data_IF_271307623931
#
_entry.id   IF_271307623931
#
_cell.length_a   1.000
_cell.length_b   1.000
_cell.length_c   1.000
_cell.angle_alpha   90.00
_cell.angle_beta   90.00
_cell.angle_gamma   90.00
#
_symmetry.space_group_name_H-M   'P 1'
#
loop_
_entity.id
_entity.type
_entity.pdbx_description
1 polymer ?
#
# COMPACT_ATOMS: atom_id res chain seq x y z
N UNK A 1 -7.16 17.48 3.02
CA UNK A 1 -6.72 16.54 4.98
C UNK A 1 -7.43 16.24 5.39
N UNK A 2 -8.35 16.94 6.56
CA UNK A 2 -8.65 16.77 8.43
C UNK A 2 -10.27 15.66 7.23
N UNK A 3 -10.91 17.15 6.53
CA UNK A 3 -12.30 16.26 6.10
C UNK A 3 -12.06 15.36 5.33
N UNK A 4 -11.41 15.29 4.35
CA UNK A 4 -10.95 14.18 3.43
C UNK A 4 -11.03 13.15 3.50
N UNK A 5 -10.17 12.28 5.13
CA UNK A 5 -9.77 11.46 5.61
C UNK A 5 -11.18 10.59 5.64
N UNK A 6 -12.36 11.13 6.88
CA UNK A 6 -13.08 10.42 6.74
C UNK A 6 -14.05 10.43 5.28
N UNK A 7 -14.07 11.07 4.77
CA UNK A 7 -15.10 11.15 3.32
C UNK A 7 -14.57 10.28 2.33
N UNK A 8 -13.53 9.97 2.34
CA UNK A 8 -12.34 8.68 1.53
C UNK A 8 -13.36 7.21 2.33
N UNK A 9 -13.93 7.31 3.72
CA UNK A 9 -13.86 6.00 4.12
C UNK A 9 -15.62 6.08 3.14
N UNK A 10 -16.14 6.44 3.10
CA UNK A 10 -16.91 6.40 2.20
C UNK A 10 -17.50 5.65 1.10
N UNK A 11 -18.28 4.63 1.29
CA UNK A 11 -17.91 3.61 -0.14
C UNK A 11 -18.44 4.16 -1.77
N UNK A 12 -19.08 4.91 -1.48
CA UNK A 12 -19.31 6.05 -2.54
C UNK A 12 -18.34 6.68 -3.26
N UNK A 13 -17.22 7.59 -2.54
CA UNK A 13 -16.92 8.33 -2.58
C UNK A 13 -15.31 7.48 -2.84
N UNK A 14 -15.26 6.53 -1.97
CA UNK A 14 -14.48 5.40 -2.29
C UNK A 14 -13.56 4.13 -3.95
N UNK A 15 -15.48 4.27 -3.77
CA UNK A 15 -15.35 3.44 -5.22
C UNK A 15 -14.80 4.56 -6.34
N UNK A 16 -14.44 5.49 -6.09
CA UNK A 16 -13.75 6.13 -7.34
C UNK A 16 -12.59 6.79 -7.16
N UNK A 17 -12.09 7.22 -5.97
CA UNK A 17 -10.97 7.76 -5.24
C UNK A 17 -9.47 6.65 -4.68
N UNK A 18 -9.77 5.36 -4.30
CA UNK A 18 -9.40 4.24 -4.54
C UNK A 18 -8.47 3.76 -5.79
N UNK A 19 -6.94 3.45 -5.34
CA UNK A 19 -6.38 3.07 -6.59
C UNK A 19 -6.10 4.07 -7.45
N UNK A 20 -6.51 5.36 -7.00
CA UNK A 20 -6.01 6.50 -7.81
C UNK A 20 -5.38 7.10 -7.22
N UNK A 21 -5.07 8.67 -8.02
CA UNK A 21 -3.82 10.06 -7.58
C UNK A 21 -4.63 10.54 -6.00
N UNK A 22 -6.00 10.37 -6.42
CA UNK A 22 -6.66 11.32 -5.13
C UNK A 22 -6.17 10.84 -4.02
N UNK A 23 -6.03 9.32 -3.69
CA UNK A 23 -5.34 9.25 -2.13
C UNK A 23 -4.11 9.60 -1.65
N UNK A 24 -3.04 9.92 -2.83
CA UNK A 24 -1.60 10.54 -2.86
C UNK A 24 -2.06 11.72 -2.79
N UNK A 25 -2.58 12.16 -3.55
CA UNK A 25 -2.92 14.11 -3.38
C UNK A 25 -3.46 14.19 -1.94
N UNK A 26 -4.81 13.32 -1.35
CA UNK A 26 -4.98 13.63 0.27
C UNK A 26 -3.54 13.17 1.26
N UNK A 27 -2.70 12.16 1.46
CA UNK A 27 -1.89 11.94 1.94
C UNK A 27 -0.78 13.33 2.16
N UNK A 28 -0.67 13.57 1.05
CA UNK A 28 0.43 14.43 1.06
C UNK A 28 0.34 16.12 1.30
N UNK A 29 -1.41 16.42 1.24
CA UNK A 29 -1.45 17.81 1.93
C UNK A 29 -1.76 17.60 2.85
N UNK A 30 -1.76 16.71 3.65
CA UNK A 30 -1.65 16.00 5.39
C UNK A 30 0.10 16.26 6.13
N UNK A 31 1.15 15.54 5.31
CA UNK A 31 2.06 15.46 5.32
C UNK A 31 3.39 16.31 5.46
N UNK A 32 3.10 16.75 3.74
CA UNK A 32 3.60 17.99 3.33
C UNK A 32 3.44 19.58 3.62
N UNK A 33 1.99 19.71 3.35
CA UNK A 33 1.06 20.38 3.34
C UNK A 33 1.47 21.03 5.41
N UNK A 34 0.34 20.11 5.89
CA UNK A 34 0.09 20.41 7.47
C UNK A 34 1.26 20.27 8.42
N UNK A 35 1.83 18.79 8.22
CA UNK A 35 3.00 18.21 9.40
C UNK A 35 4.30 19.25 8.59
N UNK A 36 4.39 18.92 7.22
CA UNK A 36 5.92 19.81 7.26
C UNK A 36 5.98 21.32 7.21
N UNK A 37 5.00 21.93 7.08
CA UNK A 37 4.79 23.64 7.25
C UNK A 37 4.68 23.42 8.85
N UNK A 38 4.18 22.88 9.66
CA UNK A 38 4.37 22.99 11.23
C UNK A 38 5.84 22.71 11.63
N UNK A 39 6.90 21.58 11.16
CA UNK A 39 7.87 21.45 11.56
C UNK A 39 8.77 22.64 10.81
N UNK A 40 8.55 23.03 9.61
CA UNK A 40 9.39 23.97 9.09
C UNK A 40 9.67 25.59 9.98
N UNK A 41 7.93 25.45 10.30
CA UNK A 41 7.88 26.92 11.50
C UNK A 41 8.90 26.55 13.10
N UNK A 42 8.45 25.79 13.16
CA UNK A 42 9.12 25.03 14.68
C UNK A 42 10.44 25.18 14.64
N UNK A 43 11.13 24.70 13.40
CA UNK A 43 12.38 24.81 13.13
C UNK A 43 12.88 26.40 13.02
N UNK A 44 12.24 27.46 12.50
CA UNK A 44 12.55 28.31 12.45
C UNK A 44 12.55 29.30 13.58
N UNK A 45 11.43 28.91 14.68
CA UNK A 45 11.32 29.54 15.95
C UNK A 45 12.54 28.98 16.72
N UNK A 46 12.96 27.63 16.60
CA UNK A 46 13.65 27.07 17.80
C UNK A 46 15.50 27.61 17.18
N UNK A 47 15.72 27.01 16.05
CA UNK A 47 17.02 27.26 15.54
C UNK A 47 17.95 28.74 16.24
N UNK A 48 17.04 29.94 15.93
CA UNK A 48 17.68 31.05 16.51
C UNK A 48 17.77 31.07 18.15
N UNK A 49 17.06 30.37 18.83
CA UNK A 49 17.10 30.36 20.56
C UNK A 49 18.24 29.38 21.16
N UNK A 50 17.84 28.14 20.05
CA UNK A 50 19.53 27.13 20.86
C UNK A 50 20.70 27.72 20.30
N UNK A 51 20.64 28.45 19.26
CA UNK A 51 22.21 29.21 19.17
C UNK A 51 22.42 30.55 19.80
N UNK A 52 20.74 30.99 20.64
CA UNK A 52 21.35 32.40 21.09
C UNK A 52 21.43 33.60 19.95
N UNK A 53 20.74 33.51 18.99
CA UNK A 53 20.91 34.60 17.79
C UNK A 53 19.56 34.81 16.88
N UNK A 54 19.89 36.09 16.06
CA UNK A 54 18.63 36.12 15.25
C UNK A 54 18.64 35.53 14.00
N UNK A 55 17.62 35.06 13.25
CA UNK A 55 17.91 34.42 11.74
C UNK A 55 18.30 35.10 10.80
N UNK A 56 19.37 33.91 10.28
CA UNK A 56 20.25 34.82 9.32
C UNK A 56 19.77 35.83 8.45
N UNK A 57 18.29 35.10 7.49
CA UNK A 57 18.01 36.55 6.71
C UNK A 57 16.32 35.85 6.85
N UNK A 58 15.08 36.63 7.14
CA UNK A 58 14.10 36.89 6.62
C UNK A 58 13.59 36.39 5.58
N UNK A 59 13.94 37.26 4.44
CA UNK A 59 14.11 37.18 3.21
C UNK A 59 14.22 35.75 2.86
N UNK A 60 15.07 34.91 2.80
CA UNK A 60 15.11 33.74 2.85
C UNK A 60 13.95 32.50 3.12
N UNK A 61 14.31 33.38 4.69
CA UNK A 61 12.69 31.99 4.71
C UNK A 61 11.16 32.58 4.29
N UNK A 62 11.05 33.90 4.09
CA UNK A 62 9.95 34.01 3.04
C UNK A 62 9.70 33.45 2.25
N UNK A 63 11.08 33.37 0.89
CA UNK A 63 10.99 32.78 0.45
C UNK A 63 11.28 31.20 0.01
N UNK A 64 11.35 30.38 1.54
CA UNK A 64 11.31 29.28 1.02
C UNK A 64 9.62 28.94 1.78
N UNK A 65 9.29 29.71 2.28
CA UNK A 65 7.92 29.51 2.74
C UNK A 65 6.95 29.77 1.31
N UNK A 66 7.11 31.28 0.29
CA UNK A 66 6.21 30.80 -0.50
C UNK A 66 6.53 29.76 -1.57
N UNK A 67 7.93 29.32 -1.53
CA UNK A 67 8.50 28.21 -3.00
C UNK A 67 7.68 26.79 -2.54
N UNK A 68 7.48 26.68 -0.94
CA UNK A 68 7.12 25.50 -0.51
C UNK A 68 5.44 25.43 -0.82
N UNK A 69 4.61 26.89 -0.44
CA UNK A 69 3.73 27.04 -1.16
C UNK A 69 3.06 26.24 -1.99
N UNK A 70 3.97 26.96 -3.04
CA UNK A 70 3.69 26.96 -4.65
C UNK A 70 3.82 25.24 -5.07
N UNK A 71 5.12 25.07 -4.37
CA UNK A 71 5.33 23.51 -4.59
C UNK A 71 4.49 22.52 -4.19
N UNK A 72 4.02 23.02 -3.09
CA UNK A 72 2.30 21.35 -2.74
C UNK A 72 1.53 22.16 -3.89
N UNK A 73 0.60 23.16 -4.22
CA UNK A 73 -0.10 23.52 -4.77
C UNK A 73 -0.01 22.76 -6.12
N UNK A 74 1.24 23.05 -6.73
CA UNK A 74 1.42 22.43 -7.94
C UNK A 74 1.75 20.91 -8.04
N UNK A 75 2.15 20.18 -7.10
CA UNK A 75 1.88 19.22 -6.41
C UNK A 75 0.56 18.35 -5.63
N UNK A 76 -0.18 18.77 -5.26
CA UNK A 76 -1.45 18.18 -5.07
C UNK A 76 -3.00 18.38 -6.19
N UNK A 77 -2.66 19.61 -6.58
CA UNK A 77 -3.74 20.05 -7.35
C UNK A 77 -3.73 19.33 -8.99
N UNK A 78 -2.94 18.98 -9.43
CA UNK A 78 -2.69 18.12 -10.40
C UNK A 78 -3.13 16.80 -9.69
N UNK A 79 -2.47 16.08 -9.00
CA UNK A 79 -2.62 15.02 -8.04
C UNK A 79 -4.56 14.31 -7.99
N UNK A 80 -5.05 16.00 -7.81
CA UNK A 80 -6.59 15.59 -7.18
C UNK A 80 -7.37 15.67 -8.64
N UNK A 81 -6.65 16.15 -9.51
CA UNK A 81 -7.36 16.24 -11.31
C UNK A 81 -7.04 15.32 -11.98
N UNK A 82 -5.70 14.36 -11.30
CA UNK A 82 -5.17 13.19 -12.09
C UNK A 82 -6.29 11.77 -11.78
N UNK A 83 -6.79 12.17 -10.25
CA UNK A 83 -7.39 10.83 -9.41
C UNK A 83 -8.74 11.23 -9.77
N UNK A 84 -9.49 12.12 -9.99
CA UNK A 84 -10.83 12.19 -10.76
C UNK A 84 -10.81 11.77 -12.22
N UNK A 85 -10.23 12.51 -13.38
CA UNK A 85 -9.82 11.71 -14.30
C UNK A 85 -9.82 10.53 -14.42
N UNK A 86 -9.25 9.79 -13.41
CA UNK A 86 -8.86 8.07 -13.65
C UNK A 86 -10.26 7.23 -12.87
N UNK A 87 -10.40 7.93 -12.11
CA UNK A 87 -11.76 7.17 -11.59
C UNK A 87 -13.28 7.67 -12.33
N UNK A 88 -12.69 8.79 -13.28
CA UNK A 88 -14.05 8.66 -13.94
C UNK A 88 -13.81 8.12 -15.19
N UNK A 89 -12.70 8.05 -16.22
CA UNK A 89 -12.28 7.07 -17.55
C UNK A 89 -12.64 5.82 -17.11
N UNK A 90 -12.25 5.12 -15.68
CA UNK A 90 -11.75 3.80 -15.37
C UNK A 90 -13.68 3.32 -15.65
N UNK A 91 -14.94 4.10 -14.73
CA UNK A 91 -15.95 3.89 -14.62
C UNK A 91 -16.62 3.84 -15.88
N UNK A 92 -16.05 4.59 -16.63
CA UNK A 92 -17.33 5.27 -18.17
C UNK A 92 -17.70 4.67 -18.96
N UNK A 93 -18.52 4.32 -19.03
CA UNK A 93 -19.70 3.24 -20.39
C UNK A 93 -20.49 3.76 -21.16
N UNK A 94 -20.31 3.52 -22.70
CA UNK A 94 -21.06 4.47 -23.31
C UNK A 94 -22.66 4.23 -23.55
N UNK A 95 -23.45 4.13 -24.53
CA UNK A 95 -25.18 4.30 -24.60
C UNK A 95 -24.87 2.50 -25.03
N UNK A 96 -23.68 1.61 -25.52
CA UNK A 96 -24.31 0.54 -25.88
C UNK A 96 -24.03 -0.46 -24.70
N UNK A 97 -23.46 0.16 -23.62
CA UNK A 97 -23.07 -0.61 -22.05
C UNK A 97 -21.72 -1.40 -22.62
N UNK A 98 -20.75 -1.07 -23.34
CA UNK A 98 -19.49 -0.99 -23.36
C UNK A 98 -18.50 0.09 -22.67
N UNK A 99 -17.62 -0.32 -22.18
CA UNK A 99 -16.47 0.30 -21.88
C UNK A 99 -16.08 1.59 -22.81
N UNK A 100 -16.24 2.42 -22.07
CA UNK A 100 -15.63 3.61 -23.25
C UNK A 100 -14.04 3.98 -23.39
N UNK A 101 -13.07 3.35 -22.24
CA UNK A 101 -11.44 3.28 -22.21
C UNK A 101 -11.15 2.17 -22.18
N UNK A 102 -11.76 0.73 -22.75
CA UNK A 102 -10.79 -0.51 -22.53
C UNK A 102 -9.26 -0.43 -22.48
N UNK A 103 -8.69 -0.04 -22.80
CA UNK A 103 -7.20 -0.09 -22.84
C UNK A 103 -6.69 1.17 -21.99
N UNK A 104 -6.52 0.72 -20.49
CA UNK A 104 -5.73 0.85 -19.70
C UNK A 104 -4.73 2.27 -19.82
N UNK A 105 -3.65 2.42 -20.71
CA UNK A 105 -3.21 3.14 -21.19
C UNK A 105 -3.29 4.22 -21.56
N UNK A 106 -4.65 4.57 -21.86
CA UNK A 106 -5.82 5.60 -22.60
C UNK A 106 -5.32 6.59 -21.48
N UNK A 107 -5.80 6.45 -20.08
CA UNK A 107 -5.89 6.74 -19.17
C UNK A 107 -4.75 7.20 -18.75
N UNK A 108 -3.37 6.15 -18.47
CA UNK A 108 -2.15 6.92 -18.14
C UNK A 108 -1.76 8.01 -19.11
N UNK A 109 -1.74 8.14 -20.54
CA UNK A 109 -1.58 8.87 -21.45
C UNK A 109 -1.99 10.42 -20.85
N UNK A 110 -3.36 10.36 -20.58
CA UNK A 110 -4.31 11.57 -20.25
C UNK A 110 -3.62 12.10 -19.12
N UNK A 111 -3.22 11.86 -18.44
CA UNK A 111 -2.60 12.42 -17.10
C UNK A 111 -1.34 12.43 -17.07
N UNK A 112 -0.31 12.41 -18.07
CA UNK A 112 0.97 12.76 -18.22
C UNK A 112 1.12 14.23 -18.38
N UNK A 113 0.52 14.94 -18.34
CA UNK A 113 0.33 16.73 -18.13
C UNK A 113 0.52 16.96 -16.66
N UNK A 114 -0.06 16.23 -15.78
CA UNK A 114 -0.74 16.13 -14.59
C UNK A 114 0.30 15.52 -13.29
N UNK A 115 1.21 14.78 -14.20
CA UNK A 115 2.59 14.35 -13.35
C UNK A 115 3.88 15.19 -13.80
N UNK A 116 3.59 15.69 -14.73
CA UNK A 116 4.55 16.30 -14.46
C UNK A 116 4.96 18.10 -14.12
N UNK A 117 3.87 18.74 -13.91
CA UNK A 117 3.20 19.40 -13.25
C UNK A 117 3.35 19.14 -11.53
N UNK A 118 2.73 17.79 -11.56
CA UNK A 118 3.58 17.47 -9.89
C UNK A 118 5.22 16.92 -9.63
N UNK A 119 6.20 16.98 -10.88
CA UNK A 119 7.06 16.63 -10.61
C UNK A 119 7.98 18.38 -10.49
N UNK A 120 7.53 19.01 -11.00
CA UNK A 120 7.69 20.66 -10.89
C UNK A 120 7.41 21.20 -9.65
N UNK A 121 6.55 20.74 -8.89
CA UNK A 121 5.58 20.98 -7.38
C UNK A 121 6.65 20.57 -6.28
N UNK A 122 7.03 19.20 -6.53
CA UNK A 122 8.15 18.44 -6.07
C UNK A 122 9.36 18.79 -6.34
N UNK A 123 9.51 19.30 -7.01
CA UNK A 123 11.16 20.03 -6.93
C UNK A 123 11.40 21.61 -6.16
N UNK A 124 10.35 21.94 -6.72
CA UNK A 124 9.82 23.54 -5.52
C UNK A 124 9.98 23.04 -4.37
N UNK A 125 9.03 22.21 -3.93
CA UNK A 125 8.83 21.73 -2.19
C UNK A 125 10.34 21.42 -2.08
N UNK A 126 11.46 21.09 -2.79
CA UNK A 126 12.59 20.09 -2.32
C UNK A 126 13.75 21.83 -2.23
N UNK A 127 13.64 22.34 -3.18
CA UNK A 127 14.16 23.92 -3.30
C UNK A 127 13.85 24.71 -2.17
N UNK A 128 12.49 24.86 -2.04
CA UNK A 128 12.30 25.22 -0.43
C UNK A 128 13.36 24.87 0.68
N UNK A 129 13.24 23.62 0.87
CA UNK A 129 13.56 23.03 2.09
C UNK A 129 14.99 22.58 1.93
N UNK A 130 15.16 23.03 0.65
CA UNK A 130 17.11 23.27 1.13
C UNK A 130 17.52 24.92 1.04
N UNK A 131 16.82 25.43 0.77
CA UNK A 131 16.90 27.04 1.14
C UNK A 131 16.43 26.85 2.54
N UNK A 132 15.30 26.36 3.18
CA UNK A 132 15.46 26.69 4.81
C UNK A 132 17.16 26.00 5.27
N UNK A 133 17.19 24.81 4.93
CA UNK A 133 18.12 23.95 5.35
C UNK A 133 19.79 25.11 5.63
N UNK A 134 19.87 25.36 4.49
CA UNK A 134 20.92 26.39 4.43
C UNK A 134 20.48 27.87 5.21
N UNK A 135 19.52 28.53 5.16
CA UNK A 135 19.27 29.45 6.31
C UNK A 135 19.09 29.17 7.92
N UNK A 136 19.02 28.30 8.31
CA UNK A 136 18.88 27.58 9.52
C UNK A 136 20.45 27.06 9.64
N UNK A 137 20.95 26.50 8.72
CA UNK A 137 22.72 26.17 9.09
C UNK A 137 23.46 27.63 9.04
N UNK A 138 22.94 28.90 8.41
CA UNK A 138 24.03 29.87 8.49
C UNK A 138 23.62 30.31 9.86
N UNK A 139 22.37 30.08 10.25
CA UNK A 139 21.65 31.05 11.56
C UNK A 139 22.59 30.19 12.77
N UNK A 140 22.70 29.26 12.94
CA UNK A 140 23.40 28.29 14.06
C UNK A 140 25.12 28.49 13.83
N UNK A 141 25.50 28.40 12.61
CA UNK A 141 27.06 29.07 12.57
C UNK A 141 27.27 30.63 13.06
N UNK A 142 26.38 31.37 12.59
CA UNK A 142 26.72 32.71 13.49
C UNK A 142 26.19 32.82 14.72
N UNK A 143 25.52 31.84 15.10
CA UNK A 143 25.25 31.82 16.95
C UNK A 143 26.37 31.24 17.65
N UNK A 144 25.57 31.12 18.96
CA UNK A 144 26.73 30.66 20.08
C UNK A 144 25.78 29.24 20.52
N UNK A 145 25.86 27.97 20.64
CA UNK A 145 25.02 27.34 21.39
C UNK A 145 24.36 27.75 22.74
N UNK A 146 24.07 27.03 23.38
CA UNK A 146 23.17 27.66 24.59
C UNK A 146 22.77 26.27 24.65
N UNK A 147 23.41 25.31 25.68
CA UNK A 147 22.97 23.93 26.07
C UNK A 147 21.63 24.15 27.32
N UNK A 148 22.28 25.56 28.49
CA UNK A 148 21.01 25.45 28.95
C UNK A 148 20.16 27.11 29.33
N UNK A 149 19.28 27.31 29.07
CA UNK A 149 17.88 28.20 29.46
C UNK A 149 17.40 28.05 30.56
N UNK A 150 17.32 28.67 31.54
CA UNK A 150 16.99 28.77 32.62
C UNK A 150 15.10 28.98 32.29
N UNK A 151 14.73 28.40 32.14
CA UNK A 151 12.95 28.46 31.66
C UNK A 151 11.80 28.78 32.76
N UNK A 152 11.55 29.40 33.32
CA UNK A 152 10.81 29.76 34.12
C UNK A 152 9.38 28.84 33.97
N UNK A 153 8.45 27.96 33.92
CA UNK A 153 7.37 27.70 34.19
C UNK A 153 6.38 28.85 34.54
N UNK A 154 5.17 29.15 33.53
CA UNK A 154 3.93 30.02 34.54
C UNK A 154 3.46 29.26 35.27
N UNK A 155 4.08 30.50 36.11
CA UNK A 155 3.40 30.20 37.62
C UNK A 155 1.87 29.05 37.75
N UNK A 156 1.60 28.02 38.39
CA UNK A 156 0.40 26.94 38.09
C UNK A 156 -0.42 28.02 38.99
N UNK A 157 -1.79 28.31 38.16
CA UNK A 157 -2.65 29.32 39.36
C UNK A 157 -3.03 28.89 40.73
N UNK A 158 -2.86 28.42 41.73
CA UNK A 158 -3.52 28.04 42.97
C UNK A 158 -5.11 28.05 42.66
N UNK A 159 -5.55 29.03 42.18
CA UNK A 159 -6.96 29.53 41.49
C UNK A 159 -7.69 27.61 41.04
N UNK A 160 -8.38 27.36 41.44
CA UNK A 160 -9.75 26.39 40.34
C UNK A 160 -9.95 26.91 39.68
N UNK A 161 -9.10 26.41 38.08
CA UNK A 161 -10.44 27.22 36.95
C UNK A 161 -11.41 27.60 36.99
N UNK A 162 -11.81 28.69 38.03
CA UNK A 162 -12.83 29.03 37.78
C UNK A 162 -13.43 29.44 35.91
N UNK A 163 -14.19 29.12 35.60
CA UNK A 163 -15.05 29.05 34.65
C UNK A 163 -14.73 30.48 34.14
N UNK A 164 -13.93 30.21 32.58
CA UNK A 164 -13.82 31.65 31.96
C UNK A 164 -14.97 31.51 30.89
N UNK A 165 -15.97 32.17 31.49
CA UNK A 165 -17.46 32.39 30.78
C UNK A 165 -17.69 31.86 30.15
N UNK A 166 -16.86 30.76 29.31
CA UNK A 166 -17.48 29.24 28.48
C UNK A 166 -17.68 28.11 29.15
N UNK A 167 -18.73 27.80 30.29
CA UNK A 167 -19.17 26.46 30.84
C UNK A 167 -19.47 26.00 29.31
N UNK A 168 -18.16 24.90 29.09
CA UNK A 168 -18.41 23.83 27.85
C UNK A 168 -19.31 23.19 28.42
N UNK A 169 -20.31 22.35 27.80
CA UNK A 169 -21.70 22.03 27.98
C UNK A 169 -21.13 20.79 28.58
N UNK A 170 -20.16 20.13 28.30
CA UNK A 170 -19.52 18.71 28.40
C UNK A 170 -17.86 19.02 29.28
N UNK A 171 -18.27 18.89 30.59
CA UNK A 171 -16.83 18.99 31.65
C UNK A 171 -16.01 17.99 30.74
N UNK A 172 -14.69 18.23 30.13
CA UNK A 172 -13.93 17.25 29.99
C UNK A 172 -12.17 17.83 30.49
N UNK A 173 -12.25 18.98 31.25
CA UNK A 173 -11.09 19.35 31.78
C UNK A 173 -10.42 18.60 32.46
N UNK A 174 -11.11 17.65 33.52
CA UNK A 174 -10.71 16.57 34.27
C UNK A 174 -9.94 15.28 33.58
N UNK A 175 -9.86 15.76 32.77
CA UNK A 175 -9.42 14.56 31.68
C UNK A 175 -7.95 15.21 30.63
N UNK A 176 -8.17 16.24 30.27
CA UNK A 176 -7.01 17.12 29.43
C UNK A 176 -5.89 17.39 30.90
N UNK A 177 -6.78 17.66 32.37
CA UNK A 177 -5.28 18.42 33.20
C UNK A 177 -5.12 17.53 33.34
N UNK A 178 -4.64 16.17 33.27
CA UNK A 178 -4.62 14.96 33.65
C UNK A 178 -3.72 13.59 32.45
N UNK A 179 -2.49 14.72 31.92
CA UNK A 179 -1.95 13.49 30.55
C UNK A 179 -1.47 12.34 30.64
N UNK A 180 -0.91 11.69 31.69
CA UNK A 180 -1.06 10.69 32.28
C UNK A 180 -1.78 9.36 31.78
N UNK A 181 -3.05 10.34 32.45
CA UNK A 181 -4.67 9.48 32.54
C UNK A 181 -4.84 9.41 30.94
N UNK A 182 -5.26 10.96 30.37
CA UNK A 182 -5.20 10.68 29.07
C UNK A 182 -4.72 10.27 27.79
N UNK A 183 -3.12 9.58 27.88
CA UNK A 183 -2.21 9.06 27.41
C UNK A 183 -2.49 7.50 27.72
N UNK A 184 -3.08 6.94 28.94
CA UNK A 184 -3.25 5.54 29.32
C UNK A 184 -4.94 5.24 28.32
N UNK A 185 -5.82 6.08 28.86
CA UNK A 185 -7.38 5.93 27.92
C UNK A 185 -7.16 6.29 26.35
N UNK A 186 -6.29 7.13 25.89
CA UNK A 186 -6.00 6.87 24.52
C UNK A 186 -5.50 5.52 24.03
N UNK A 187 -4.74 5.05 24.85
CA UNK A 187 -3.90 3.71 24.23
C UNK A 187 -4.80 2.79 24.44
N UNK A 188 -5.99 2.39 25.47
CA UNK A 188 -6.66 1.70 26.13
C UNK A 188 -8.08 1.94 24.63
N UNK A 189 -8.23 3.34 23.83
CA UNK A 189 -9.07 3.22 23.15
C UNK A 189 -8.76 2.92 21.99
N UNK A 190 -7.50 2.81 21.27
CA UNK A 190 -6.71 2.66 20.31
C UNK A 190 -6.75 0.80 20.16
N UNK A 191 -6.56 0.16 21.68
CA UNK A 191 -6.29 -0.88 21.86
C UNK A 191 -7.66 -1.67 21.72
N UNK A 192 -8.34 -1.58 21.74
CA UNK A 192 -10.06 -1.81 21.50
C UNK A 192 -10.05 -1.46 19.91
N UNK A 193 -10.15 -0.44 19.79
CA UNK A 193 -10.12 -0.46 17.94
C UNK A 193 -9.61 -1.46 17.08
N UNK A 194 -8.35 -2.00 17.75
CA UNK A 194 -7.37 -2.75 16.76
C UNK A 194 -7.83 -4.26 17.59
N UNK A 195 -8.35 -3.98 18.17
CA UNK A 195 -9.03 -5.33 19.02
C UNK A 195 -10.37 -6.09 18.24
N UNK A 196 -11.19 -5.31 17.94
CA UNK A 196 -12.37 -5.29 17.31
C UNK A 196 -11.58 -5.50 15.60
N UNK A 197 -10.88 -4.93 15.22
CA UNK A 197 -10.83 -5.22 13.45
C UNK A 197 -9.90 -6.81 13.55
N UNK A 198 -8.99 -6.91 14.56
CA UNK A 198 -8.25 -7.71 14.02
C UNK A 198 -8.16 -9.64 14.62
N UNK A 199 -9.19 -9.78 15.63
CA UNK A 199 -9.51 -10.42 16.51
C UNK A 199 -10.56 -11.19 15.44
N UNK A 200 -11.85 -10.91 15.51
CA UNK A 200 -12.72 -11.51 14.62
C UNK A 200 -12.22 -12.16 13.24
N UNK A 201 -11.10 -11.06 12.46
CA UNK A 201 -10.87 -12.30 11.25
C UNK A 201 -9.74 -13.08 11.36
N UNK A 202 -8.79 -13.22 12.89
CA UNK A 202 -8.25 -14.70 12.99
C UNK A 202 -8.88 -15.70 13.48
N UNK A 203 -10.15 -15.47 14.32
CA UNK A 203 -11.18 -16.22 15.42
C UNK A 203 -12.02 -16.82 14.21
N UNK A 204 -12.30 -16.36 13.45
CA UNK A 204 -13.97 -17.05 12.73
C UNK A 204 -13.57 -17.05 11.47
N UNK A 205 -13.30 -18.23 11.09
CA UNK A 205 -12.53 -19.10 9.67
C UNK A 205 -13.25 -18.76 8.64
N UNK A 206 -14.63 -18.57 8.61
CA UNK A 206 -16.21 -17.71 7.62
C UNK A 206 -15.12 -16.63 7.19
N UNK A 207 -14.63 -15.72 7.55
CA UNK A 207 -14.09 -14.49 7.29
C UNK A 207 -13.21 -14.21 6.25
N UNK A 208 -12.38 -15.47 6.30
CA UNK A 208 -11.50 -16.11 5.24
C UNK A 208 -11.74 -17.44 4.74
N UNK A 209 -12.47 -17.64 3.87
CA UNK A 209 -12.63 -18.98 3.29
C UNK A 209 -11.78 -19.44 2.27
N UNK A 210 -11.20 -20.65 2.21
CA UNK A 210 -10.42 -21.31 1.64
C UNK A 210 -10.53 -21.56 0.39
N UNK A 211 -9.86 -21.66 -0.21
CA UNK A 211 -10.77 -22.30 -1.87
C UNK A 211 -9.65 -23.63 -1.94
N UNK A 212 -10.96 -24.52 -2.36
CA UNK A 212 -9.66 -25.67 -2.35
C UNK A 212 -9.18 -26.22 -3.56
N UNK A 213 -9.17 -24.98 -4.68
CA UNK A 213 -8.30 -24.84 -6.02
C UNK A 213 -7.03 -24.19 -5.48
N UNK A 214 -6.78 -23.41 -4.68
CA UNK A 214 -6.19 -22.26 -4.87
C UNK A 214 -4.47 -22.96 -3.95
N UNK A 215 -3.59 -23.50 -4.93
CA UNK A 215 -2.25 -23.91 -4.48
C UNK A 215 -1.33 -23.07 -3.31
N UNK A 216 -0.60 -23.42 -3.18
CA UNK A 216 0.65 -22.60 -2.53
C UNK A 216 1.82 -22.51 -3.95
N UNK A 217 1.98 -21.18 -3.90
CA UNK A 217 3.03 -21.21 -5.10
C UNK A 217 4.46 -22.28 -4.96
N UNK A 218 4.84 -22.64 -6.37
CA UNK A 218 5.78 -23.40 -6.57
C UNK A 218 7.05 -22.73 -6.08
N UNK A 219 8.48 -23.30 -5.61
CA UNK A 219 9.39 -22.76 -5.99
C UNK A 219 10.02 -21.95 -6.74
N UNK A 220 9.73 -21.68 -7.84
CA UNK A 220 9.97 -20.60 -9.26
C UNK A 220 9.48 -19.82 -8.91
N UNK A 221 7.63 -19.72 -8.79
CA UNK A 221 7.39 -19.02 -8.73
C UNK A 221 7.26 -17.51 -6.86
N UNK A 222 7.79 -18.52 -5.99
CA UNK A 222 7.82 -18.12 -4.67
C UNK A 222 9.29 -17.16 -5.11
N UNK A 223 10.00 -17.20 -5.65
CA UNK A 223 10.91 -16.15 -5.77
C UNK A 223 10.90 -15.26 -6.67
N UNK A 224 10.03 -15.92 -7.99
CA UNK A 224 9.38 -14.33 -8.94
C UNK A 224 9.04 -13.45 -8.08
N UNK A 225 8.05 -14.41 -6.99
CA UNK A 225 7.35 -12.94 -6.18
C UNK A 225 7.87 -12.53 -5.55
N UNK A 226 9.19 -12.94 -4.67
CA UNK A 226 10.08 -12.26 -4.13
C UNK A 226 10.71 -11.59 -4.78
N UNK A 227 11.00 -11.57 -6.23
CA UNK A 227 12.09 -10.21 -7.31
C UNK A 227 10.73 -9.39 -7.32
N UNK A 228 9.30 -9.72 -7.60
CA UNK A 228 8.03 -8.86 -7.68
C UNK A 228 8.15 -7.66 -6.92
N UNK A 229 8.78 -8.21 -5.36
CA UNK A 229 8.63 -7.40 -4.19
C UNK A 229 9.81 -6.41 -4.56
N UNK A 230 10.71 -7.41 -4.99
CA UNK A 230 12.45 -6.24 -5.07
C UNK A 230 12.05 -5.66 -5.77
N UNK A 231 11.66 -5.51 -6.92
CA UNK A 231 11.32 -4.66 -7.78
C UNK A 231 10.26 -3.33 -7.69
N UNK A 232 9.47 -3.22 -6.54
CA UNK A 232 8.60 -2.59 -6.05
C UNK A 232 7.70 -2.19 -6.94
N UNK A 233 6.85 -3.44 -7.86
CA UNK A 233 5.94 -3.46 -8.77
C UNK A 233 4.38 -3.05 -8.19
N UNK A 234 4.59 -3.69 -6.86
CA UNK A 234 3.44 -3.26 -6.16
C UNK A 234 3.16 -1.38 -5.38
N UNK A 235 4.09 -1.31 -6.29
CA UNK A 235 3.78 0.65 -6.02
C UNK A 235 2.95 1.26 -7.26
N UNK A 236 3.31 0.21 -8.19
CA UNK A 236 2.29 0.38 -9.95
C UNK A 236 1.21 0.04 -10.08
N UNK A 237 1.50 -1.57 -9.57
CA UNK A 237 -0.16 -2.48 -10.01
C UNK A 237 -0.36 -3.07 -8.36
N UNK A 238 -1.95 -3.19 -8.72
CA UNK A 238 -2.35 -3.87 -7.69
C UNK A 238 -2.46 -5.26 -7.89
N UNK A 239 -2.68 -5.82 -7.13
CA UNK A 239 -3.63 -7.54 -7.10
C UNK A 239 -4.73 -7.39 -6.47
N UNK A 240 -5.52 -6.93 -6.76
CA UNK A 240 -6.94 -6.74 -5.98
C UNK A 240 -8.16 -6.37 -6.93
N UNK A 241 -8.48 -6.97 -7.82
CA UNK A 241 -10.23 -6.29 -8.59
C UNK A 241 -11.44 -6.47 -7.97
N UNK A 242 -11.60 -4.83 -7.58
CA UNK A 242 -12.97 -4.71 -7.01
C UNK A 242 -14.30 -5.10 -7.54
N UNK A 243 -14.98 -5.67 -6.85
CA UNK A 243 -16.68 -6.21 -7.18
C UNK A 243 -17.54 -4.71 -7.96
N UNK A 244 -17.26 -4.27 -8.82
CA UNK A 244 -17.58 -3.14 -9.35
C UNK A 244 -17.38 -3.25 -11.38
N UNK A 245 -18.70 -3.34 -11.71
CA UNK A 245 -18.73 -3.73 -13.42
C UNK A 245 -17.83 -3.46 -13.95
N UNK A 246 -17.54 -1.84 -14.04
CA UNK A 246 -16.00 -1.43 -14.62
C UNK A 246 -14.88 -2.65 -14.46
N UNK A 247 -14.43 -2.78 -13.41
CA UNK A 247 -13.00 -3.42 -13.01
C UNK A 247 -13.56 -4.73 -13.57
N UNK A 248 -14.99 -5.72 -13.25
CA UNK A 248 -14.52 -6.91 -14.05
C UNK A 248 -15.14 -7.12 -15.61
N UNK A 249 -15.50 -6.36 -16.28
CA UNK A 249 -14.87 -5.97 -17.64
C UNK A 249 -13.76 -6.10 -18.18
N UNK A 250 -12.78 -5.06 -17.21
CA UNK A 250 -11.49 -5.02 -17.74
C UNK A 250 -10.56 -6.22 -17.60
N UNK A 251 -10.66 -6.37 -16.11
CA UNK A 251 -9.88 -7.55 -15.62
C UNK A 251 -10.31 -9.01 -15.46
N UNK A 252 -11.21 -9.18 -15.62
CA UNK A 252 -12.02 -10.35 -15.32
C UNK A 252 -12.75 -10.35 -13.70
N UNK A 253 -12.93 -11.73 -13.23
CA UNK A 253 -13.67 -11.69 -11.80
C UNK A 253 -13.49 -11.33 -10.72
N UNK A 254 -13.38 -10.62 -10.25
CA UNK A 254 -13.00 -9.95 -8.66
C UNK A 254 -12.58 -10.61 -7.82
N UNK A 255 -11.88 -10.12 -7.01
CA UNK A 255 -10.65 -10.80 -6.12
C UNK A 255 -11.67 -11.25 -4.75
N UNK A 256 -11.21 -12.78 -4.56
CA UNK A 256 -11.99 -13.22 -3.31
C UNK A 256 -10.84 -13.40 -2.24
N UNK A 257 -11.30 -13.40 -1.23
CA UNK A 257 -10.10 -13.26 0.08
C UNK A 257 -9.05 -14.94 -0.17
N UNK A 258 -9.90 -15.60 -0.15
CA UNK A 258 -9.58 -16.87 0.11
C UNK A 258 -8.81 -17.08 -1.05
N UNK A 259 -7.86 -16.05 -2.43
CA UNK A 259 -6.90 -16.19 -3.35
C UNK A 259 -5.74 -15.79 -2.55
N UNK A 260 -5.35 -15.16 -1.24
CA UNK A 260 -4.63 -14.15 -0.66
C UNK A 260 -4.10 -14.88 0.21
N UNK A 261 -4.72 -16.33 0.66
CA UNK A 261 -4.37 -17.20 1.91
C UNK A 261 -2.95 -17.99 1.95
N UNK A 262 -1.93 -17.69 1.17
CA UNK A 262 -0.78 -17.78 1.16
C UNK A 262 0.48 -16.57 0.69
N UNK A 263 -0.44 -15.72 0.42
CA UNK A 263 0.39 -13.96 0.13
C UNK A 263 1.09 -13.55 1.21
N UNK A 264 2.44 -14.29 1.86
CA UNK A 264 2.96 -13.39 2.58
C UNK A 264 4.00 -12.44 1.99
N UNK A 265 3.59 -11.06 2.22
CA UNK A 265 2.97 -10.40 2.72
C UNK A 265 1.79 -10.06 1.24
N UNK A 266 0.74 -9.85 1.84
CA UNK A 266 -0.54 -9.40 0.13
C UNK A 266 0.37 -8.63 -0.39
N UNK A 267 0.00 -8.85 -1.65
CA UNK A 267 0.34 -7.45 -2.97
C UNK A 267 -0.75 -6.58 -2.94
N UNK A 268 -1.70 -6.53 -2.45
CA UNK A 268 -2.90 -6.37 -3.17
C UNK A 268 -2.55 -4.75 -3.97
N UNK A 269 -1.52 -4.08 -3.45
CA UNK A 269 -1.66 -2.58 -3.80
C UNK A 269 -2.24 -1.56 -3.68
N UNK A 270 -2.03 -0.61 -3.32
CA UNK A 270 -2.53 0.64 -3.27
C UNK A 270 -2.75 1.92 -4.10
N UNK A 271 -1.94 2.03 -5.49
CA UNK A 271 -2.29 2.69 -6.46
C UNK A 271 -2.40 1.63 -8.02
N UNK A 272 -3.30 1.96 -8.81
CA UNK A 272 -2.90 1.81 -10.21
C UNK A 272 -2.17 3.05 -10.92
N UNK A 273 -0.89 2.72 -11.06
CA UNK A 273 -0.04 3.72 -12.43
C UNK A 273 -0.18 3.01 -13.54
N UNK A 274 0.34 1.54 -13.42
CA UNK A 274 -0.30 0.37 -14.29
C UNK A 274 -1.59 -0.53 -13.96
N UNK A 275 -2.27 -1.27 -14.95
CA UNK A 275 -3.18 -2.31 -14.55
C UNK A 275 -3.17 -3.52 -13.45
N UNK A 276 -4.72 -3.72 -13.24
CA UNK A 276 -4.47 -4.32 -11.54
C UNK A 276 -3.68 -5.62 -12.81
N UNK A 277 -3.40 -6.70 -12.13
CA UNK A 277 -2.47 -7.66 -12.04
C UNK A 277 -3.49 -9.06 -12.25
N UNK A 278 -3.58 -9.36 -11.22
CA UNK A 278 -4.78 -10.27 -10.75
C UNK A 278 -4.91 -11.13 -11.22
N UNK A 279 -5.51 -11.29 -12.26
CA UNK A 279 -5.85 -11.93 -13.45
C UNK A 279 -4.37 -11.92 -14.77
N UNK A 280 -3.47 -11.79 -14.35
CA UNK A 280 -2.71 -11.90 -15.77
C UNK A 280 -2.28 -13.25 -16.06
N UNK A 281 -2.48 -14.09 -15.79
CA UNK A 281 -1.85 -15.18 -16.16
C UNK A 281 -2.89 -16.20 -17.00
N UNK A 282 -1.99 -16.41 -18.11
CA UNK A 282 -2.18 -16.88 -19.73
C UNK A 282 -3.13 -15.73 -20.17
N UNK A 283 -2.88 -14.18 -19.95
CA UNK A 283 -3.29 -13.76 -20.71
C UNK A 283 -2.93 -12.86 -21.86
N UNK A 284 -1.26 -13.00 -21.62
CA UNK A 284 -0.03 -12.48 -22.78
C UNK A 284 1.30 -13.87 -22.61
N UNK A 285 1.57 -14.20 -24.06
CA UNK A 285 2.90 -15.36 -23.79
C UNK A 285 3.81 -15.05 -22.90
N UNK A 286 4.44 -15.89 -22.45
CA UNK A 286 6.04 -15.67 -21.97
C UNK A 286 7.11 -14.69 -22.78
N UNK A 287 6.87 -14.51 -24.25
CA UNK A 287 7.61 -13.65 -24.64
C UNK A 287 7.14 -12.27 -24.89
N UNK A 288 6.12 -11.79 -24.73
CA UNK A 288 5.41 -10.77 -24.79
C UNK A 288 6.23 -10.05 -23.10
N UNK A 289 5.83 -10.92 -22.06
CA UNK A 289 6.66 -11.02 -20.66
C UNK A 289 7.78 -10.43 -20.73
N UNK A 290 8.22 -11.32 -21.38
CA UNK A 290 9.88 -11.00 -21.38
C UNK A 290 10.62 -9.72 -22.33
N UNK A 291 9.61 -9.32 -23.23
CA UNK A 291 9.56 -7.98 -23.92
C UNK A 291 9.41 -7.04 -23.56
N UNK A 292 8.47 -6.88 -22.72
CA UNK A 292 7.66 -5.98 -22.10
C UNK A 292 8.01 -5.54 -20.60
N UNK A 293 8.83 -6.54 -20.02
CA UNK A 293 10.03 -6.07 -19.39
C UNK A 293 11.01 -5.25 -19.65
N UNK A 294 12.11 -5.90 -21.24
CA UNK A 294 12.90 -5.46 -21.36
C UNK A 294 12.64 -3.76 -21.88
N UNK A 295 11.72 -3.95 -22.61
CA UNK A 295 11.09 -2.35 -23.07
C UNK A 295 9.75 -2.76 -22.88
N UNK A 296 9.15 -1.70 -21.96
CA UNK A 296 7.44 -1.92 -22.27
C UNK A 296 7.09 -1.01 -23.08
N UNK A 297 7.51 0.34 -23.81
CA UNK A 297 6.88 0.62 -24.68
C UNK A 297 7.28 0.07 -26.35
N UNK A 298 7.73 -1.04 -26.37
CA UNK A 298 7.69 -2.01 -27.77
C UNK A 298 6.54 -2.95 -27.47
N UNK A 299 6.10 -3.11 -26.55
CA UNK A 299 4.62 -3.86 -26.47
C UNK A 299 3.45 -3.09 -26.40
N UNK A 300 3.50 -1.92 -25.47
CA UNK A 300 2.55 -0.69 -25.01
C UNK A 300 3.19 0.32 -25.54
N UNK A 301 3.18 1.17 -26.73
CA UNK A 301 3.80 2.29 -26.97
C UNK A 301 2.89 3.09 -26.17
N UNK A 302 3.92 4.54 -25.49
CA UNK A 302 3.31 4.79 -24.93
C UNK A 302 3.43 5.12 -22.85
N UNK A 303 4.28 3.59 -22.46
CA UNK A 303 4.18 2.96 -21.11
C UNK A 303 5.04 3.80 -20.74
N UNK A 304 4.92 4.41 -19.57
CA UNK A 304 5.65 5.03 -18.84
C UNK A 304 6.19 3.78 -17.59
N UNK A 305 6.17 2.55 -17.62
CA UNK A 305 6.64 1.47 -16.99
C UNK A 305 8.80 1.36 -17.06
N UNK A 306 9.33 1.67 -16.35
CA UNK A 306 10.24 1.67 -16.14
C UNK A 306 10.93 0.12 -17.11
N UNK A 307 12.06 -0.10 -17.99
CA UNK A 307 12.59 -0.96 -18.29
C UNK A 307 13.29 -1.46 -16.60
N UNK A 308 12.85 -2.81 -17.20
CA UNK A 308 13.54 -4.15 -16.10
C UNK A 308 14.69 -5.49 -16.59
N UNK A 309 15.46 -4.31 -17.52
CA UNK A 309 16.55 -5.34 -18.71
C UNK A 309 17.38 -5.85 -17.64
N UNK A 310 17.74 -5.46 -16.78
CA UNK A 310 18.64 -6.62 -15.70
C UNK A 310 17.98 -7.98 -15.40
N UNK A 311 16.88 -7.94 -15.34
CA UNK A 311 15.91 -9.11 -15.01
C UNK A 311 16.65 -10.64 -15.77
N UNK A 312 16.62 -9.64 -17.14
CA UNK A 312 17.51 -11.07 -18.45
C UNK A 312 18.82 -11.28 -18.50
N UNK A 313 19.40 -10.58 -17.46
CA UNK A 313 21.44 -10.38 -17.85
C UNK A 313 21.40 -11.48 -15.62
N UNK A 314 20.89 -10.91 -15.29
CA UNK A 314 20.87 -11.36 -13.96
C UNK A 314 20.51 -12.93 -13.59
N UNK A 315 21.68 -13.78 -12.78
CA UNK A 315 21.22 -15.07 -12.39
C UNK A 315 20.24 -15.07 -11.30
N UNK A 316 19.59 -16.17 -10.98
CA UNK A 316 18.94 -16.10 -10.21
C UNK A 316 19.46 -16.76 -9.21
N UNK A 317 19.26 -16.69 -7.72
CA UNK A 317 19.68 -16.79 -6.70
C UNK A 317 18.78 -17.83 -5.98
N UNK A 318 19.37 -19.01 -5.66
CA UNK A 318 18.22 -20.09 -5.19
C UNK A 318 19.01 -20.63 -4.02
N UNK A 319 20.26 -20.18 -3.28
CA UNK A 319 20.58 -20.23 -2.18
C UNK A 319 19.95 -20.33 -0.55
N UNK A 320 19.09 -19.46 -1.03
CA UNK A 320 17.67 -19.11 0.41
C UNK A 320 16.59 -19.99 -0.17
N UNK A 321 16.31 -20.67 -0.87
CA UNK A 321 15.18 -21.28 -1.36
C UNK A 321 14.59 -22.22 -0.07
N UNK A 322 15.53 -23.12 0.40
CA UNK A 322 15.17 -24.07 1.23
C UNK A 322 14.64 -23.17 2.86
N UNK A 323 15.37 -22.13 3.21
CA UNK A 323 14.83 -21.31 4.57
C UNK A 323 13.48 -20.39 4.08
N UNK A 324 13.40 -20.29 2.73
CA UNK A 324 12.10 -19.20 2.51
C UNK A 324 10.81 -20.38 2.21
N UNK A 325 11.11 -21.54 1.54
CA UNK A 325 10.07 -22.18 2.00
C UNK A 325 9.60 -22.89 3.35
N UNK A 326 10.54 -22.69 4.48
CA UNK A 326 10.69 -23.55 5.81
C UNK A 326 10.39 -22.32 6.91
N UNK A 327 10.83 -20.71 6.18
CA UNK A 327 9.53 -19.25 6.39
C UNK A 327 7.91 -19.68 6.35
N UNK A 328 7.70 -20.11 5.22
CA UNK A 328 6.10 -20.17 4.65
C UNK A 328 5.22 -21.19 5.42
N UNK A 329 6.05 -22.16 5.47
CA UNK A 329 5.51 -23.61 6.36
C UNK A 329 4.99 -23.35 7.79
N UNK A 330 6.38 -22.39 8.60
CA UNK A 330 6.20 -21.88 9.86
C UNK A 330 5.10 -20.73 9.82
N UNK A 331 4.68 -19.92 8.77
CA UNK A 331 3.45 -19.37 8.78
C UNK A 331 2.07 -19.70 8.09
N UNK A 332 2.21 -20.91 8.21
CA UNK A 332 1.08 -22.06 7.92
C UNK A 332 0.82 -22.24 6.37
N UNK A 333 1.67 -21.60 5.20
CA UNK A 333 1.69 -22.45 4.26
C UNK A 333 1.80 -24.33 4.09
N UNK A 334 0.53 -24.34 3.20
CA UNK A 334 0.96 -26.30 3.45
C UNK A 334 1.75 -27.01 2.54
N UNK A 335 3.30 -26.37 2.30
CA UNK A 335 4.27 -27.18 1.96
C UNK A 335 4.56 -28.24 2.66
N UNK A 336 4.59 -29.80 1.72
CA UNK A 336 4.82 -30.96 2.81
C UNK A 336 5.98 -31.32 3.02
N UNK A 337 5.99 -31.67 4.38
CA UNK A 337 7.61 -31.94 5.29
C UNK A 337 8.77 -32.52 3.73
N UNK A 338 9.93 -31.67 3.99
CA UNK A 338 10.53 -32.29 3.00
C UNK A 338 10.41 -31.63 1.37
N UNK A 339 9.54 -30.61 0.93
CA UNK A 339 9.42 -30.23 -0.15
C UNK A 339 10.71 -29.30 -0.40
N UNK A 340 11.59 -28.89 0.50
CA UNK A 340 12.99 -28.47 0.34
C UNK A 340 13.90 -29.01 -0.60
N UNK A 341 13.71 -30.67 -0.24
CA UNK A 341 14.49 -31.20 -1.30
C UNK A 341 14.11 -31.67 -2.86
N UNK A 342 13.15 -31.40 -3.12
CA UNK A 342 12.22 -31.69 -4.16
C UNK A 342 12.22 -30.06 -5.18
N UNK A 343 11.93 -29.25 -4.67
CA UNK A 343 11.74 -27.70 -4.52
C UNK A 343 12.75 -27.34 -5.98
N UNK A 344 14.11 -27.62 -5.58
CA UNK A 344 15.04 -27.47 -6.91
C UNK A 344 14.49 -28.24 -8.09
N UNK A 345 14.41 -29.35 -7.90
CA UNK A 345 13.88 -30.38 -9.32
C UNK A 345 12.70 -29.33 -10.05
N UNK A 346 11.67 -29.35 -8.76
CA UNK A 346 10.78 -28.58 -9.87
C UNK A 346 10.77 -27.41 -10.31
N UNK A 347 11.86 -26.64 -9.67
CA UNK A 347 12.33 -25.27 -10.02
C UNK A 347 12.86 -24.93 -11.25
N UNK A 348 14.31 -26.00 -11.46
CA UNK A 348 14.48 -26.07 -12.87
C UNK A 348 13.75 -26.83 -14.03
N UNK A 349 12.70 -27.60 -13.34
CA UNK A 349 11.77 -28.27 -14.41
C UNK A 349 10.60 -27.21 -15.00
N UNK A 350 10.52 -26.27 -14.48
CA UNK A 350 9.16 -24.99 -14.43
C UNK A 350 10.07 -23.95 -15.41
N UNK A 351 11.31 -23.89 -14.83
CA UNK A 351 12.19 -22.83 -15.64
C UNK A 351 12.87 -23.51 -17.02
N UNK A 352 12.98 -24.75 -17.02
CA UNK A 352 13.26 -24.67 -18.45
C UNK A 352 12.00 -25.16 -19.60
N UNK A 353 10.76 -24.98 -18.92
CA UNK A 353 9.47 -24.95 -19.60
C UNK A 353 9.48 -24.26 -20.43
N UNK A 354 9.36 -22.72 -19.21
CA UNK A 354 9.24 -21.11 -19.68
C UNK A 354 10.21 -20.98 -20.90
N UNK A 355 11.71 -21.22 -20.56
CA UNK A 355 12.66 -21.03 -21.49
C UNK A 355 12.48 -21.61 -23.14
N UNK A 356 11.78 -23.02 -23.00
CA UNK A 356 11.18 -23.72 -23.92
C UNK A 356 10.24 -22.74 -25.19
N UNK A 357 8.67 -22.07 -23.98
CA UNK A 357 8.17 -21.13 -24.29
C UNK A 357 8.66 -20.15 -25.14
N UNK A 358 9.40 -19.24 -24.48
CA UNK A 358 10.02 -17.82 -25.05
C UNK A 358 10.94 -18.14 -26.02
N UNK A 359 11.55 -19.33 -26.18
CA UNK A 359 12.26 -20.06 -28.01
C UNK A 359 11.07 -20.01 -29.05
N UNK A 360 10.19 -21.18 -28.40
CA UNK A 360 8.57 -20.73 -29.41
C UNK A 360 8.38 -19.02 -29.57
N UNK A 361 8.44 -18.58 -28.72
CA UNK A 361 8.29 -16.86 -29.16
C UNK A 361 9.51 -16.43 -29.83
N UNK A 362 10.64 -17.00 -30.43
CA UNK A 362 11.90 -16.30 -31.04
C UNK A 362 12.82 -15.76 -29.73
N UNK A 363 12.44 -15.83 -28.24
CA UNK A 363 13.23 -15.24 -27.36
C UNK A 363 14.38 -16.23 -26.79
N UNK A 364 15.53 -15.87 -26.93
CA UNK A 364 16.43 -16.83 -26.31
C UNK A 364 16.78 -16.48 -24.96
N UNK A 365 16.53 -17.35 -23.97
CA UNK A 365 16.45 -16.56 -22.41
C UNK A 365 17.07 -18.12 -21.39
N UNK A 366 18.21 -17.86 -21.06
CA UNK A 366 18.57 -19.19 -19.90
C UNK A 366 17.64 -19.44 -18.51
N UNK A 367 17.69 -20.59 -18.67
CA UNK A 367 16.76 -20.94 -17.59
C UNK A 367 16.65 -19.95 -15.93
N UNK A 368 18.28 -20.26 -15.64
CA UNK A 368 18.90 -19.55 -15.14
C UNK A 368 18.78 -17.85 -14.27
N UNK A 369 17.64 -17.33 -15.71
CA UNK A 369 17.25 -16.11 -15.55
C UNK A 369 16.78 -15.26 -14.78
N UNK A 370 16.93 -14.42 -13.47
CA UNK A 370 15.66 -13.91 -12.99
C UNK A 370 14.14 -13.57 -13.51
N UNK A 371 14.66 -13.14 -14.26
CA UNK A 371 13.09 -12.95 -15.70
C UNK A 371 12.73 -14.25 -15.95
N UNK A 372 13.01 -15.47 -15.50
CA UNK A 372 12.23 -16.47 -15.79
C UNK A 372 11.43 -16.94 -14.56
N UNK A 373 11.68 -16.44 -13.41
CA UNK A 373 10.87 -16.92 -12.31
C UNK A 373 10.09 -15.80 -12.43
N UNK A 374 9.88 -14.55 -12.57
CA UNK A 374 9.05 -13.56 -12.44
C UNK A 374 8.13 -13.79 -13.17
N UNK A 375 8.21 -14.30 -14.29
CA UNK A 375 7.41 -14.54 -15.50
C UNK A 375 6.41 -15.85 -14.55
N UNK A 376 7.31 -16.75 -14.32
CA UNK A 376 6.30 -17.84 -13.34
C UNK A 376 5.43 -17.39 -12.45
N UNK A 377 5.91 -16.54 -12.17
CA UNK A 377 4.51 -15.59 -10.85
C UNK A 377 3.47 -14.65 -11.58
N UNK A 378 4.22 -14.41 -12.73
CA UNK A 378 3.02 -13.34 -13.10
C UNK A 378 1.96 -14.60 -13.76
N UNK A 379 2.46 -15.30 -14.32
CA UNK A 379 1.60 -16.30 -15.24
C UNK A 379 1.03 -17.42 -14.04
N UNK A 380 0.69 -17.39 -13.46
CA UNK A 380 -0.03 -17.90 -11.87
C UNK A 380 -0.68 -17.43 -11.46
N UNK A 381 -0.79 -15.58 -11.88
CA UNK A 381 -1.66 -15.15 -11.07
C UNK A 381 -3.17 -15.05 -11.49
N UNK A 382 -4.20 -15.34 -10.63
CA UNK A 382 -5.63 -15.67 -11.20
C UNK A 382 -6.06 -16.86 -11.59
N UNK A 383 -4.99 -17.83 -11.54
CA UNK A 383 -5.27 -19.33 -12.49
C UNK A 383 -6.16 -20.46 -11.54
N UNK A 384 -5.70 -20.07 -10.68
CA UNK A 384 -6.49 -21.31 -9.61
C UNK A 384 -7.87 -21.05 -9.60
N UNK A 385 -8.76 -19.86 -9.77
CA UNK A 385 -10.19 -20.07 -9.87
C UNK A 385 -10.53 -20.32 -11.13
N UNK A 386 -10.27 -21.10 -12.31
CA UNK A 386 -10.42 -20.96 -13.36
C UNK A 386 -10.11 -22.88 -13.41
N UNK A 387 -9.80 -23.44 -12.02
CA UNK A 387 -9.81 -25.28 -12.41
C UNK A 387 -11.31 -25.17 -11.80
N UNK A 388 -11.76 -26.72 -11.92
CA UNK A 388 -13.00 -27.09 -10.77
C UNK A 388 -12.96 -27.02 -9.52
N UNK A 389 -13.47 -26.78 -9.07
CA UNK A 389 -13.22 -26.45 -7.21
C UNK A 389 -12.85 -28.47 -6.95
N UNK A 390 -11.75 -28.62 -6.10
CA UNK A 390 -12.19 -30.16 -5.50
C UNK A 390 -13.41 -29.87 -4.78
N UNK A 391 -13.69 -31.09 -4.44
CA UNK A 391 -15.12 -30.78 -3.62
C UNK A 391 -14.23 -31.04 -2.20
N UNK A 392 -15.04 -30.40 -1.27
CA UNK A 392 -14.56 -29.78 -0.08
C UNK A 392 -14.63 -30.79 0.88
N UNK A 393 -12.81 -31.33 1.17
CA UNK A 393 -13.10 -32.54 2.26
C UNK A 393 -14.31 -32.18 3.37
N UNK A 394 -15.16 -32.85 3.83
CA UNK A 394 -15.76 -32.89 4.85
C UNK A 394 -14.78 -33.11 6.05
N UNK A 395 -14.84 -31.90 6.92
CA UNK A 395 -13.87 -32.53 8.25
C UNK A 395 -15.32 -33.06 9.25
N UNK A 396 -14.96 -34.16 9.35
CA UNK A 396 -15.77 -34.75 10.72
C UNK A 396 -15.32 -34.42 11.68
N UNK A 397 -16.25 -33.81 12.17
CA UNK A 397 -16.48 -33.15 13.63
C UNK A 397 -16.22 -34.31 14.43
N UNK A 398 -15.06 -34.19 14.90
CA UNK A 398 -15.07 -35.57 16.28
C UNK A 398 -15.67 -34.64 17.41
N UNK A 399 -16.96 -34.98 18.18
CA UNK A 399 -17.78 -34.52 18.90
C UNK A 399 -17.48 -35.41 20.09
N UNK A 400 -15.67 -35.04 20.79
CA UNK A 400 -15.48 -35.05 21.95
C UNK A 400 -16.26 -34.09 22.95
N UNK A 401 -17.11 -34.48 23.92
CA UNK A 401 -18.16 -33.43 24.91
C UNK A 401 -18.87 -34.17 25.70
N UNK A 402 -18.78 -34.60 27.22
CA UNK A 402 -19.80 -35.70 27.82
C UNK A 402 -21.10 -34.97 27.94
N UNK A 403 -21.94 -35.09 28.06
CA UNK A 403 -23.18 -34.91 28.33
C UNK A 403 -23.51 -34.37 29.66
N UNK A 404 -23.01 -33.53 30.56
CA UNK A 404 -23.68 -33.65 31.81
C UNK A 404 -25.35 -32.87 31.39
N UNK A 405 -26.17 -33.31 31.50
CA UNK A 405 -27.56 -33.41 31.68
C UNK A 405 -27.79 -32.65 32.84
N UNK A 406 -28.58 -31.39 32.77
CA UNK A 406 -29.05 -30.55 33.98
C UNK A 406 -30.72 -30.77 34.17
N UNK A 407 -31.33 -30.91 35.35
CA UNK A 407 -32.60 -31.09 35.69
C UNK A 407 -33.61 -29.68 35.00
N UNK A 408 -34.53 -29.91 34.22
CA UNK A 408 -35.39 -29.39 33.73
C UNK A 408 -36.66 -29.32 34.99
N UNK A 409 -36.67 -28.43 35.77
CA UNK A 409 -37.87 -28.29 36.82
C UNK A 409 -39.23 -27.05 36.12
N UNK A 410 -40.38 -28.54 36.13
CA UNK A 410 -41.21 -28.10 35.59
C UNK A 410 -42.34 -27.19 36.75
N UNK A 411 -42.33 -26.39 36.90
CA UNK A 411 -43.56 -25.03 37.72
C UNK A 411 -44.90 -25.00 36.90
N UNK A 412 -45.83 -26.12 37.29
CA UNK A 412 -46.95 -26.00 36.93
C UNK A 412 -47.46 -24.78 38.00
N UNK A 413 -48.25 -23.60 37.25
CA UNK A 413 -49.13 -22.86 37.83
C UNK A 413 -50.48 -22.61 36.57
N UNK A 414 -51.76 -22.59 36.84
CA UNK A 414 -52.95 -22.19 35.74
C UNK A 414 -53.08 -22.70 34.32
#
# INVERSE_FOLDING_TARGET
ATLEGPMLSIKSVNSLSHYTDWTIAHVHTGALGWNGFMVFSMLYWLVPRLYNTKLWSLKLASYHFWIGLLGIMFYAIPMYWAGVTQGLMWKQFNSDGFMQYPNFLETVIQILPMYRIRAIGGSLFILGTLLMAYNLWRTAKSGSFVPEEEVQAARLSDAPATDSGHKHPWGHRWLEAKPLLFTVLALVAILVGGLVELVPLHLIKENVPTISSVKPYTALEVLGRDLYIREGCVGCHSQMIRPFRSETERYGEYSKAGEFVFDHPFLWGSKRTGPDLHRVGGKYPDAWHYNHMDDPRSTSPGSIMPRYSWLLTQKLDTSSLPARIGALRKVGVPYPAGYEQKAEIELKAQAARISASLAAGMVKASPDREIIALIAYLQRLGTDIKAPAAPAAKQTASVEGGAVALPVTTSTQN
#
